data_IF_832109278852
#
_entry.id   IF_832109278852
#
_cell.length_a   1.000
_cell.length_b   1.000
_cell.length_c   1.000
_cell.angle_alpha   90.00
_cell.angle_beta   90.00
_cell.angle_gamma   90.00
#
_symmetry.space_group_name_H-M   'P 1'
#
loop_
_entity.id
_entity.type
_entity.pdbx_description
1 polymer ?
#
# COMPACT_ATOMS: atom_id res chain seq x y z
N UNK A 1 24.29 -57.63 -15.21
CA UNK A 1 24.51 -56.86 -16.16
C UNK A 1 22.80 -56.52 -16.85
N UNK A 2 21.98 -57.20 -17.38
CA UNK A 2 21.00 -56.88 -17.88
C UNK A 2 19.64 -55.80 -16.92
N UNK A 3 19.66 -56.73 -15.02
CA UNK A 3 18.92 -55.54 -14.55
C UNK A 3 19.39 -54.19 -14.26
N UNK A 4 20.57 -53.82 -14.27
CA UNK A 4 21.11 -52.40 -13.93
C UNK A 4 20.70 -51.15 -15.49
N UNK A 5 20.79 -52.01 -16.54
CA UNK A 5 20.63 -51.40 -17.72
C UNK A 5 19.13 -51.31 -17.80
N UNK A 6 18.11 -52.42 -17.50
CA UNK A 6 16.83 -52.16 -17.41
C UNK A 6 16.00 -50.86 -16.57
N UNK A 7 17.07 -51.08 -15.30
CA UNK A 7 16.98 -49.91 -14.63
C UNK A 7 17.33 -48.43 -14.69
N UNK A 8 18.41 -48.35 -15.49
CA UNK A 8 18.56 -46.94 -15.93
C UNK A 8 17.76 -46.83 -17.38
N UNK A 9 17.58 -47.52 -17.98
CA UNK A 9 16.28 -47.43 -19.22
C UNK A 9 14.79 -46.45 -18.72
N UNK A 10 14.63 -47.23 -17.34
CA UNK A 10 13.13 -47.01 -17.10
C UNK A 10 13.72 -45.38 -16.14
N UNK A 11 14.33 -45.18 -15.37
CA UNK A 11 15.09 -43.89 -14.84
C UNK A 11 15.46 -42.94 -15.78
N UNK A 12 15.83 -43.19 -17.31
CA UNK A 12 15.91 -42.08 -18.21
C UNK A 12 14.68 -41.65 -19.16
N UNK A 13 13.92 -42.84 -19.02
CA UNK A 13 12.30 -42.46 -19.49
C UNK A 13 11.33 -41.65 -18.65
N UNK A 14 11.29 -42.07 -17.19
CA UNK A 14 10.68 -41.17 -16.02
C UNK A 14 11.14 -39.42 -16.72
N UNK A 15 12.55 -39.48 -17.12
CA UNK A 15 13.17 -38.25 -16.94
C UNK A 15 12.91 -37.50 -17.93
N UNK A 16 12.62 -38.01 -19.00
CA UNK A 16 11.73 -37.21 -20.39
C UNK A 16 10.48 -37.18 -19.97
N UNK A 17 10.13 -37.86 -19.06
CA UNK A 17 8.30 -37.10 -19.05
C UNK A 17 8.32 -35.98 -17.97
N UNK A 18 9.49 -36.08 -17.56
CA UNK A 18 9.13 -34.66 -16.79
C UNK A 18 9.36 -33.57 -17.07
N UNK A 19 10.25 -33.53 -18.69
CA UNK A 19 10.31 -32.45 -19.35
C UNK A 19 9.01 -31.90 -20.38
N UNK A 20 8.20 -32.15 -19.76
CA UNK A 20 6.92 -32.02 -20.45
C UNK A 20 7.02 -29.73 -20.46
N UNK A 21 6.79 -29.69 -21.59
CA UNK A 21 7.03 -28.34 -21.58
C UNK A 21 6.03 -27.13 -20.82
N UNK A 22 6.10 -25.96 -19.94
CA UNK A 22 5.87 -24.87 -19.94
C UNK A 22 5.05 -24.28 -21.28
N UNK A 23 4.23 -24.12 -21.70
CA UNK A 23 4.01 -23.71 -22.47
C UNK A 23 3.90 -21.97 -22.00
N UNK A 24 4.25 -21.00 -22.43
CA UNK A 24 3.59 -19.90 -22.22
C UNK A 24 2.03 -19.32 -22.45
N UNK A 25 1.40 -18.70 -21.45
CA UNK A 25 0.46 -18.53 -21.66
C UNK A 25 -0.05 -17.37 -23.16
N UNK A 26 -1.06 -17.93 -23.57
CA UNK A 26 -1.28 -17.19 -24.88
C UNK A 26 -2.82 -16.74 -24.93
N UNK A 27 -3.09 -15.51 -25.63
CA UNK A 27 -4.42 -14.94 -25.49
C UNK A 27 -5.06 -16.00 -26.36
N UNK A 28 -6.26 -16.01 -25.64
CA UNK A 28 -7.10 -16.88 -26.57
C UNK A 28 -7.97 -16.40 -27.54
N UNK A 29 -7.68 -14.81 -27.71
CA UNK A 29 -8.71 -14.38 -29.00
C UNK A 29 -7.54 -13.77 -30.23
N UNK A 30 -6.18 -13.35 -29.75
CA UNK A 30 -5.67 -13.03 -30.80
C UNK A 30 -3.91 -14.00 -31.06
N UNK A 31 -4.14 -15.15 -29.96
CA UNK A 31 -2.92 -16.26 -30.20
C UNK A 31 -2.02 -15.51 -29.92
N UNK A 32 -1.72 -14.85 -29.46
CA UNK A 32 -0.23 -13.90 -29.00
C UNK A 32 0.43 -14.16 -27.93
N UNK A 33 1.41 -14.87 -27.37
CA UNK A 33 2.31 -14.89 -26.31
C UNK A 33 1.84 -13.51 -25.22
N UNK A 34 1.93 -14.10 -23.83
CA UNK A 34 1.96 -13.08 -22.93
C UNK A 34 3.06 -13.34 -21.99
N UNK A 35 3.75 -12.01 -21.55
CA UNK A 35 4.83 -12.01 -20.85
C UNK A 35 6.01 -11.79 -21.56
N UNK A 36 6.23 -11.87 -22.66
CA UNK A 36 7.39 -11.78 -23.90
C UNK A 36 7.93 -10.34 -24.64
N UNK A 37 9.16 -10.45 -24.96
CA UNK A 37 9.42 -8.99 -25.14
C UNK A 37 9.45 -9.02 -26.39
N UNK A 38 10.08 -10.62 -27.40
CA UNK A 38 9.67 -10.78 -29.04
C UNK A 38 8.55 -9.72 -29.52
N UNK A 39 7.02 -9.88 -28.78
CA UNK A 39 6.02 -9.62 -29.52
C UNK A 39 5.41 -8.35 -29.16
N UNK A 40 6.33 -7.56 -29.06
CA UNK A 40 5.39 -6.20 -28.26
C UNK A 40 5.63 -5.96 -26.62
N UNK A 41 5.88 -7.22 -26.43
CA UNK A 41 5.87 -6.69 -24.73
C UNK A 41 4.05 -6.67 -23.93
N UNK A 42 3.08 -7.67 -24.76
CA UNK A 42 1.99 -7.85 -24.03
C UNK A 42 2.13 -8.33 -23.08
N UNK A 43 1.85 -7.68 -21.89
CA UNK A 43 1.61 -8.14 -20.44
C UNK A 43 0.24 -9.00 -19.76
N UNK A 44 0.45 -10.10 -19.03
CA UNK A 44 -0.64 -10.55 -18.49
C UNK A 44 -0.41 -10.84 -17.10
N UNK A 45 -0.96 -9.48 -15.77
CA UNK A 45 -0.87 -9.76 -14.83
C UNK A 45 -1.15 -10.81 -14.36
N UNK A 46 -0.89 -11.33 -13.43
CA UNK A 46 -0.86 -12.57 -11.98
C UNK A 46 -2.19 -11.73 -11.29
N UNK A 47 -3.17 -12.85 -11.55
CA UNK A 47 -4.40 -12.45 -10.76
C UNK A 47 -4.09 -12.67 -8.95
N UNK A 48 -3.64 -11.96 -8.48
CA UNK A 48 -3.76 -12.46 -6.91
C UNK A 48 -4.80 -11.61 -6.53
N UNK A 49 -5.61 -12.29 -5.06
CA UNK A 49 -5.98 -11.67 -3.97
C UNK A 49 -5.11 -10.42 -2.93
N UNK A 50 -5.74 -9.12 -3.31
CA UNK A 50 -4.54 -8.00 -2.47
C UNK A 50 -4.68 -8.69 -1.22
N UNK A 51 -3.10 -9.08 -0.82
CA UNK A 51 -2.73 -9.14 0.45
C UNK A 51 -3.70 -8.13 1.13
N UNK A 52 -4.29 -7.63 2.61
CA UNK A 52 -4.53 -7.01 3.24
C UNK A 52 -3.39 -5.73 3.42
N UNK A 53 -3.69 -4.64 3.54
CA UNK A 53 -2.58 -3.52 3.99
C UNK A 53 -2.41 -3.88 5.53
N UNK A 54 -1.34 -3.70 6.35
CA UNK A 54 -1.01 -3.76 7.88
C UNK A 54 -2.39 -2.77 8.49
N UNK A 55 -3.46 -3.62 9.44
CA UNK A 55 -4.38 -3.67 10.33
C UNK A 55 -5.31 -3.44 9.86
N UNK A 56 -5.65 -4.14 8.19
CA UNK A 56 -6.74 -4.54 7.57
C UNK A 56 -7.70 -5.58 8.03
N UNK A 57 -8.46 -5.49 7.66
CA UNK A 57 -9.67 -6.75 7.82
C UNK A 57 -10.14 -6.79 6.65
N UNK A 58 -10.01 -7.60 6.01
CA UNK A 58 -11.38 -8.27 5.29
C UNK A 58 -12.87 -8.52 5.15
N UNK A 59 -13.85 -7.45 4.62
CA UNK A 59 -15.38 -7.21 4.66
C UNK A 59 -15.48 -8.06 3.44
N UNK A 60 -16.64 -9.31 3.48
CA UNK A 60 -16.94 -9.80 2.45
C UNK A 60 -18.34 -9.14 1.86
N UNK A 61 -18.16 -8.62 0.71
CA UNK A 61 -19.43 -8.31 0.19
C UNK A 61 -20.50 -8.98 -0.20
N UNK A 62 -21.65 -7.95 0.09
CA UNK A 62 -23.10 -8.66 0.45
C UNK A 62 -24.11 -7.55 0.02
N UNK A 63 -25.13 -8.48 0.41
CA UNK A 63 -26.49 -8.02 -0.09
C UNK A 63 -27.39 -8.13 1.83
N UNK A 64 -27.24 -6.58 2.24
CA UNK A 64 -27.99 -6.91 3.63
C UNK A 64 -28.83 -5.36 4.02
N UNK A 65 -30.00 -5.58 4.86
CA UNK A 65 -30.94 -4.52 5.18
C UNK A 65 -30.28 -3.55 5.99
N UNK A 66 -29.71 -2.35 5.52
CA UNK A 66 -29.55 -1.22 6.47
C UNK A 66 -30.47 -0.67 7.31
N UNK A 67 -30.95 -0.29 7.88
CA UNK A 67 -32.04 0.29 9.01
C UNK A 67 -32.68 -0.38 9.28
N UNK A 68 -33.88 0.23 10.09
CA UNK A 68 -34.92 -0.09 10.83
C UNK A 68 -34.51 -0.92 12.32
N UNK A 69 -34.91 -0.26 13.16
CA UNK A 69 -34.44 -0.95 15.00
C UNK A 69 -35.17 -2.06 14.63
N UNK A 70 -35.24 -2.87 15.66
CA UNK A 70 -36.34 -4.03 16.44
C UNK A 70 -37.11 -3.10 17.18
N UNK A 71 -37.14 -2.00 17.88
CA UNK A 71 -37.73 -1.12 18.38
C UNK A 71 -38.20 -0.14 18.14
N UNK A 72 -39.57 0.58 18.52
CA UNK A 72 -39.95 2.04 18.45
C UNK A 72 -38.60 2.96 18.52
N UNK A 73 -38.64 4.04 17.24
CA UNK A 73 -38.34 4.78 16.82
C UNK A 73 -38.95 5.85 18.20
N UNK A 74 -37.67 6.08 19.22
CA UNK A 74 -37.82 7.00 20.41
C UNK A 74 -37.95 8.84 19.47
N UNK A 75 -37.43 8.78 18.43
CA UNK A 75 -37.26 10.24 18.46
C UNK A 75 -38.66 10.66 17.28
N UNK A 76 -39.55 9.34 16.90
CA UNK A 76 -40.79 9.58 15.85
C UNK A 76 -40.10 10.34 14.58
N UNK A 77 -38.91 10.55 14.17
CA UNK A 77 -38.17 11.09 12.93
C UNK A 77 -38.16 10.31 11.97
N UNK A 78 -38.55 9.48 11.89
CA UNK A 78 -39.00 8.40 10.09
C UNK A 78 -37.89 8.27 9.77
N UNK A 79 -35.92 8.34 10.09
CA UNK A 79 -34.83 8.69 9.20
C UNK A 79 -34.27 7.31 9.16
N UNK A 80 -35.10 6.51 9.56
CA UNK A 80 -34.21 4.64 9.61
C UNK A 80 -34.97 3.93 8.56
N UNK A 81 -35.62 4.62 7.72
CA UNK A 81 -36.13 3.65 6.83
C UNK A 81 -35.44 2.15 6.20
N UNK A 82 -35.69 1.25 5.92
CA UNK A 82 -35.42 -0.25 6.44
C UNK A 82 -34.91 0.04 4.38
N UNK A 83 -33.55 -0.35 4.15
CA UNK A 83 -33.21 -0.37 2.45
C UNK A 83 -32.06 -1.33 2.21
N UNK A 84 -32.37 -2.30 1.43
CA UNK A 84 -31.71 -3.37 0.61
C UNK A 84 -30.34 -2.79 -0.09
N UNK A 85 -29.63 -2.78 0.39
CA UNK A 85 -27.71 -1.95 0.19
C UNK A 85 -27.04 -3.56 -0.24
N UNK A 86 -26.52 -3.34 -1.64
CA UNK A 86 -25.13 -4.36 -2.24
C UNK A 86 -24.40 -3.54 -2.06
N UNK A 87 -23.49 -4.03 -1.02
CA UNK A 87 -21.66 -3.60 -1.24
C UNK A 87 -20.82 -4.61 -1.41
N UNK A 88 -19.96 -4.03 -2.62
CA UNK A 88 -19.04 -5.26 -2.88
C UNK A 88 -17.87 -5.43 -1.93
N UNK A 89 -16.90 -6.13 -2.16
CA UNK A 89 -15.67 -6.74 -0.87
C UNK A 89 -14.98 -5.62 -0.65
N UNK A 90 -14.37 -5.04 0.59
CA UNK A 90 -13.43 -4.11 0.72
C UNK A 90 -12.96 -4.24 2.25
N UNK A 91 -11.63 -3.29 2.27
CA UNK A 91 -10.96 -3.60 3.26
C UNK A 91 -11.11 -2.72 4.23
N UNK A 92 -10.92 -2.88 6.10
CA UNK A 92 -11.62 -1.87 6.61
C UNK A 92 -10.69 -2.17 7.84
N UNK A 93 -10.29 -1.28 8.92
CA UNK A 93 -9.10 -0.94 10.16
C UNK A 93 -9.99 -2.08 10.97
N UNK A 94 -9.27 -3.02 11.46
CA UNK A 94 -9.79 -4.01 12.68
C UNK A 94 -9.66 -2.67 13.89
N UNK A 95 -9.36 -1.88 14.29
CA UNK A 95 -9.35 -1.07 15.70
C UNK A 95 -9.44 0.24 14.63
N UNK A 96 -9.91 1.61 15.71
CA UNK A 96 -9.93 3.02 15.20
C UNK A 96 -8.39 3.53 15.17
N UNK A 97 -7.98 4.10 15.01
CA UNK A 97 -6.55 5.25 14.86
C UNK A 97 -6.36 5.86 16.11
N UNK A 98 -5.16 5.02 16.68
CA UNK A 98 -4.77 5.38 17.78
C UNK A 98 -3.93 6.48 17.85
N UNK A 99 -3.80 6.86 18.98
CA UNK A 99 -2.69 8.32 19.21
C UNK A 99 -1.44 8.53 18.83
N UNK A 100 -1.43 7.21 19.47
CA UNK A 100 0.57 6.58 18.21
C UNK A 100 0.42 6.97 16.97
N UNK A 101 -0.53 6.35 15.61
CA UNK A 101 -0.76 5.95 14.99
C UNK A 101 -0.60 7.67 14.13
N UNK A 102 -1.45 8.46 14.79
CA UNK A 102 -1.24 10.03 14.91
C UNK A 102 -0.44 10.98 15.34
N UNK A 103 0.91 10.66 16.28
CA UNK A 103 1.94 10.96 16.31
C UNK A 103 2.96 10.46 15.64
N UNK A 104 2.59 9.02 14.69
CA UNK A 104 3.80 8.99 13.52
C UNK A 104 3.51 9.79 12.91
N UNK A 105 2.29 10.47 12.22
CA UNK A 105 1.65 11.39 11.05
C UNK A 105 2.33 12.52 11.18
N UNK A 106 1.95 13.03 12.31
CA UNK A 106 2.66 14.13 12.88
C UNK A 106 4.44 14.25 13.04
N UNK A 107 4.66 12.77 13.42
CA UNK A 107 6.23 12.90 13.02
C UNK A 107 6.98 13.10 11.92
N UNK A 108 6.31 12.64 10.65
CA UNK A 108 6.31 12.88 9.07
C UNK A 108 6.42 13.85 9.18
N UNK A 109 5.43 14.10 9.58
CA UNK A 109 5.36 16.01 8.97
C UNK A 109 6.43 16.51 9.34
N UNK A 110 6.84 16.91 10.41
CA UNK A 110 8.04 17.38 11.06
C UNK A 110 9.57 17.15 10.51
N UNK A 111 9.32 15.52 10.66
CA UNK A 111 10.91 15.32 9.01
C UNK A 111 10.89 15.23 7.84
N UNK A 112 9.69 15.95 7.02
CA UNK A 112 9.11 16.12 5.67
C UNK A 112 9.78 17.04 5.98
N UNK A 113 8.77 18.58 6.16
CA UNK A 113 8.35 19.40 6.05
C UNK A 113 9.09 20.39 6.96
N UNK A 114 10.68 20.77 7.33
CA UNK A 114 11.01 21.05 8.84
C UNK A 114 11.02 22.82 8.77
N UNK A 115 10.82 23.36 7.54
CA UNK A 115 10.17 24.42 7.13
C UNK A 115 8.87 25.28 7.17
N UNK A 116 8.09 24.12 7.39
CA UNK A 116 6.39 24.27 7.22
C UNK A 116 5.69 24.13 8.48
N UNK A 117 5.91 24.90 9.27
CA UNK A 117 5.75 24.80 10.81
C UNK A 117 3.91 24.60 10.54
N UNK A 118 3.23 25.41 10.34
CA UNK A 118 1.81 25.35 9.72
C UNK A 118 1.34 24.78 9.19
N UNK A 119 1.99 23.66 8.09
CA UNK A 119 1.37 21.71 8.46
C UNK A 119 1.30 21.05 9.46
N UNK A 120 2.13 21.40 10.34
CA UNK A 120 2.22 20.49 11.47
C UNK A 120 1.11 21.26 12.53
N UNK A 121 1.21 22.52 12.60
CA UNK A 121 0.07 22.97 13.39
C UNK A 121 -1.32 22.41 12.88
N UNK A 122 -1.57 22.77 11.68
CA UNK A 122 -2.92 22.58 10.72
C UNK A 122 -3.43 20.78 11.22
N UNK A 123 -2.23 19.85 11.01
CA UNK A 123 -2.55 18.57 11.19
C UNK A 123 -3.39 18.17 12.88
N UNK A 124 -2.62 19.22 13.84
CA UNK A 124 -2.87 18.73 15.20
C UNK A 124 -4.09 18.33 15.78
N UNK A 125 -4.35 17.76 16.35
CA UNK A 125 -5.90 17.58 17.12
C UNK A 125 -6.40 18.57 18.07
N UNK A 126 -7.45 18.64 18.02
CA UNK A 126 -8.13 19.93 19.27
C UNK A 126 -7.79 19.70 20.43
N UNK A 127 -7.13 19.56 21.45
CA UNK A 127 -7.06 18.85 22.99
C UNK A 127 -7.85 19.63 23.64
N UNK A 128 -8.79 20.82 23.52
CA UNK A 128 -9.38 21.20 24.16
C UNK A 128 -11.14 21.00 23.98
N UNK A 129 -11.23 19.85 23.31
CA UNK A 129 -12.68 18.82 23.30
C UNK A 129 -12.91 17.89 24.05
N UNK A 130 -11.35 18.04 25.78
CA UNK A 130 -11.68 17.20 26.90
C UNK A 130 -12.24 18.66 27.84
N UNK A 131 -12.49 19.86 28.07
CA UNK A 131 -13.11 21.17 28.18
C UNK A 131 -14.17 20.99 28.20
N UNK A 132 -14.61 20.97 29.44
CA UNK A 132 -16.37 21.44 29.82
C UNK A 132 -16.34 22.55 30.83
N UNK A 133 -17.29 23.22 30.63
CA UNK A 133 -18.26 23.76 32.10
C UNK A 133 -18.76 22.67 33.47
N UNK A 134 -17.96 23.52 34.34
CA UNK A 134 -17.85 22.10 36.03
C UNK A 134 -17.89 20.96 35.87
N UNK A 135 -16.53 20.51 34.89
CA UNK A 135 -15.93 18.92 34.77
C UNK A 135 -14.21 19.02 34.98
N UNK A 136 -14.04 18.13 35.94
CA UNK A 136 -12.24 18.28 36.17
C UNK A 136 -11.63 17.22 34.94
N UNK A 137 -11.43 18.01 33.77
CA UNK A 137 -10.82 17.14 32.50
C UNK A 137 -9.45 17.71 32.25
N UNK A 138 -8.71 18.75 32.71
CA UNK A 138 -7.54 19.05 32.45
C UNK A 138 -6.44 17.86 31.85
N UNK A 139 -6.44 16.73 33.31
CA UNK A 139 -5.36 15.86 32.89
C UNK A 139 -5.74 15.45 31.40
N UNK A 140 -6.71 15.31 30.71
CA UNK A 140 -7.11 14.83 29.50
C UNK A 140 -6.68 16.41 28.22
N UNK A 141 -6.74 17.09 28.23
CA UNK A 141 -6.31 17.93 27.63
C UNK A 141 -4.91 18.05 27.43
N UNK A 142 -4.15 17.76 28.36
CA UNK A 142 -2.44 17.65 28.58
C UNK A 142 -1.45 16.46 28.08
N UNK A 143 -2.68 15.47 28.63
CA UNK A 143 -2.18 13.82 28.23
C UNK A 143 -2.43 12.94 27.25
N UNK A 144 -3.82 13.35 27.15
CA UNK A 144 -4.35 11.82 26.26
C UNK A 144 -3.53 12.05 24.68
N UNK A 145 -3.03 13.28 24.13
CA UNK A 145 -2.28 12.58 23.20
C UNK A 145 -0.83 12.26 23.33
N UNK A 146 -0.40 12.71 24.10
CA UNK A 146 1.17 12.77 24.49
C UNK A 146 1.84 11.86 25.61
N UNK A 147 0.46 11.38 26.06
CA UNK A 147 1.08 10.80 27.59
C UNK A 147 1.22 8.68 26.81
N UNK A 148 2.43 8.12 27.40
CA UNK A 148 2.65 6.78 27.38
C UNK A 148 0.78 5.96 27.39
N UNK A 149 0.94 6.26 28.70
CA UNK A 149 -0.74 5.79 28.85
C UNK A 149 -1.83 5.69 28.00
N UNK A 150 -2.08 6.55 27.04
CA UNK A 150 -2.96 6.68 26.07
C UNK A 150 -3.05 6.44 25.10
N UNK A 151 -1.80 5.87 24.63
CA UNK A 151 -0.91 5.51 23.28
C UNK A 151 -2.34 4.75 22.33
N UNK A 152 -2.74 3.82 22.84
CA UNK A 152 -3.23 2.58 22.02
C UNK A 152 -4.95 3.36 21.92
N UNK A 153 -4.97 4.21 23.19
CA UNK A 153 -6.45 4.68 22.86
C UNK A 153 -6.99 5.63 21.43
N UNK A 154 -8.13 5.71 21.03
CA UNK A 154 -8.25 6.27 19.53
C UNK A 154 -8.37 7.54 19.72
N UNK A 155 -7.55 8.35 18.68
CA UNK A 155 -7.47 9.81 18.48
C UNK A 155 -8.68 10.20 18.86
N UNK A 156 -8.59 11.50 19.67
CA UNK A 156 -9.65 12.51 19.77
C UNK A 156 -9.46 14.03 19.67
N UNK A 157 -10.98 14.30 18.90
CA UNK A 157 -10.36 16.16 18.65
C UNK A 157 -10.15 16.16 16.96
N UNK A 158 -10.13 15.66 16.67
CA UNK A 158 -9.98 15.21 14.97
C UNK A 158 -11.18 16.23 13.93
N UNK A 159 -11.01 16.74 12.70
CA UNK A 159 -11.75 17.44 11.97
C UNK A 159 -11.83 15.84 10.84
N UNK A 160 -13.02 16.44 9.84
CA UNK A 160 -13.00 15.35 8.83
C UNK A 160 -12.17 15.47 7.52
N UNK A 161 -11.89 16.73 7.65
CA UNK A 161 -10.20 16.95 7.03
C UNK A 161 -9.02 16.87 6.99
N UNK A 162 -8.92 16.79 8.40
CA UNK A 162 -7.44 16.25 9.07
C UNK A 162 -7.45 14.73 8.91
N UNK A 163 -8.68 13.56 8.90
CA UNK A 163 -9.01 12.11 8.93
C UNK A 163 -8.33 12.22 7.35
N UNK A 164 -9.37 12.78 6.68
CA UNK A 164 -8.54 12.22 4.92
C UNK A 164 -7.89 12.62 4.76
N UNK A 165 -6.79 13.83 4.92
CA UNK A 165 -5.54 13.64 4.90
C UNK A 165 -4.56 12.64 5.47
N UNK A 166 -5.17 12.42 6.90
CA UNK A 166 -4.19 11.35 7.28
C UNK A 166 -4.49 10.03 6.36
N UNK A 167 -5.79 9.38 6.06
CA UNK A 167 -6.29 8.31 4.98
C UNK A 167 -4.59 8.66 3.91
N UNK A 168 -5.01 9.89 2.97
CA UNK A 168 -4.16 9.90 2.21
C UNK A 168 -3.02 9.54 2.49
N UNK A 169 -2.21 10.31 3.32
CA UNK A 169 -0.74 9.76 4.36
C UNK A 169 -0.82 8.49 4.36
N UNK A 170 -1.60 8.26 4.96
CA UNK A 170 -1.08 6.30 5.40
C UNK A 170 -1.08 5.12 4.41
N UNK A 171 -2.00 5.77 3.31
CA UNK A 171 -2.11 4.95 2.10
C UNK A 171 -0.02 5.27 1.17
N UNK A 172 0.47 6.14 1.33
CA UNK A 172 1.35 7.16 0.51
C UNK A 172 2.24 6.03 1.87
N UNK A 173 2.47 6.14 3.47
CA UNK A 173 3.17 5.40 3.87
C UNK A 173 3.09 4.36 3.17
N UNK A 174 2.14 3.67 3.47
CA UNK A 174 1.71 1.90 3.25
C UNK A 174 2.53 1.58 1.76
N UNK A 175 2.16 1.95 0.46
CA UNK A 175 2.40 1.76 -0.57
C UNK A 175 4.25 2.17 -0.77
N UNK A 176 4.55 3.17 -0.19
CA UNK A 176 6.00 3.59 0.17
C UNK A 176 7.22 2.31 0.82
N UNK A 177 6.42 1.44 1.72
CA UNK A 177 7.13 0.78 2.53
C UNK A 177 6.81 -1.14 2.14
N UNK A 178 5.76 -1.18 0.89
CA UNK A 178 5.58 -2.53 0.52
C UNK A 178 6.41 -2.12 -0.60
N UNK A 179 7.21 -1.26 -1.71
CA UNK A 179 7.90 -0.91 -2.42
C UNK A 179 9.26 -1.13 -1.82
N UNK A 180 9.58 -0.08 -0.85
CA UNK A 180 10.82 -0.55 -0.30
C UNK A 180 11.22 -1.79 -0.16
N UNK A 181 10.74 -2.61 0.86
CA UNK A 181 10.03 -4.43 0.91
C UNK A 181 10.58 -4.80 -0.31
N UNK A 182 9.82 -4.66 -1.23
CA UNK A 182 10.01 -5.70 -2.19
C UNK A 182 11.10 -5.00 -3.60
N UNK A 183 11.84 -3.90 -2.36
CA UNK A 183 13.16 -3.45 -3.31
C UNK A 183 12.92 -3.02 -4.66
N UNK A 184 11.69 -2.48 -5.48
CA UNK A 184 12.00 -1.08 -6.32
C UNK A 184 11.83 0.01 -5.73
N UNK A 185 11.81 -0.14 -4.89
CA UNK A 185 12.61 1.24 -4.12
C UNK A 185 13.93 1.01 -3.30
N UNK A 186 14.81 2.21 -3.43
CA UNK A 186 15.89 1.54 -2.66
C UNK A 186 16.00 1.91 -0.74
N UNK A 187 16.51 0.68 -0.37
CA UNK A 187 15.69 0.75 1.37
C UNK A 187 16.30 1.79 1.96
N UNK A 188 15.44 1.65 3.27
CA UNK A 188 15.76 3.10 4.07
C UNK A 188 17.26 2.94 4.53
N UNK A 189 17.86 1.70 5.40
CA UNK A 189 19.26 1.49 5.22
C UNK A 189 19.91 2.54 4.18
N UNK A 190 20.24 2.20 2.57
CA UNK A 190 21.02 2.70 1.93
C UNK A 190 19.89 4.33 1.75
N UNK A 191 19.20 4.32 1.74
CA UNK A 191 19.01 5.60 1.65
C UNK A 191 19.52 6.90 2.87
N UNK A 192 19.34 6.46 4.17
CA UNK A 192 19.96 6.93 5.66
C UNK A 192 21.17 7.14 5.10
N UNK A 193 21.91 6.45 4.57
CA UNK A 193 23.53 7.00 4.35
C UNK A 193 23.85 8.31 2.97
N UNK A 194 22.79 8.83 2.61
CA UNK A 194 22.22 10.28 1.84
C UNK A 194 22.15 10.92 2.46
N UNK A 195 23.37 11.40 3.71
CA UNK A 195 23.10 12.80 4.39
C UNK A 195 23.22 14.26 4.20
N UNK A 196 22.24 15.05 3.13
CA UNK A 196 21.97 16.00 2.66
C UNK A 196 20.73 16.83 3.23
N UNK A 197 19.39 16.42 2.78
CA UNK A 197 18.50 16.90 3.00
C UNK A 197 17.95 15.98 4.19
N UNK A 198 16.87 15.99 5.21
CA UNK A 198 16.52 15.42 5.99
C UNK A 198 14.86 14.76 5.00
N UNK A 199 15.33 13.43 5.72
CA UNK A 199 14.15 12.26 5.54
C UNK A 199 13.11 12.56 4.17
N UNK A 200 12.53 11.55 3.45
CA UNK A 200 11.42 11.08 2.68
C UNK A 200 12.08 11.36 0.79
N UNK A 201 12.61 12.36 0.62
CA UNK A 201 13.04 13.19 -0.43
C UNK A 201 14.07 12.00 -0.93
N UNK A 202 13.88 10.45 -1.45
CA UNK A 202 14.92 10.10 -2.67
C UNK A 202 14.71 10.45 -3.74
N UNK A 203 16.21 11.77 -4.37
CA UNK A 203 16.28 12.15 -5.39
C UNK A 203 15.55 12.75 -6.34
N UNK A 204 14.63 12.89 -5.69
CA UNK A 204 13.56 14.12 -7.03
C UNK A 204 13.12 15.85 -5.78
N UNK A 205 13.40 15.73 -4.79
CA UNK A 205 13.39 17.06 -3.60
C UNK A 205 11.84 17.07 -3.39
N UNK A 206 11.28 16.37 -3.33
CA UNK A 206 9.71 16.03 -2.78
C UNK A 206 9.80 14.54 -2.44
N UNK A 207 8.54 14.70 -1.15
CA UNK A 207 8.42 13.54 -0.46
C UNK A 207 7.57 12.49 -1.53
N UNK A 208 7.47 11.11 -1.19
CA UNK A 208 7.20 9.97 -1.59
C UNK A 208 5.69 10.88 -1.62
N UNK A 209 4.94 10.35 -2.76
CA UNK A 209 3.68 10.40 -3.31
C UNK A 209 3.19 9.51 -4.07
N UNK A 210 2.03 8.58 -3.98
CA UNK A 210 2.01 7.33 -4.97
C UNK A 210 2.01 8.19 -6.15
N UNK A 211 1.17 8.98 -6.53
CA UNK A 211 0.90 9.76 -8.18
C UNK A 211 1.73 9.92 -8.64
N UNK A 212 2.83 10.83 -8.07
CA UNK A 212 4.24 11.43 -8.25
C UNK A 212 4.66 9.90 -8.82
N UNK A 213 4.74 8.81 -7.63
CA UNK A 213 5.62 7.63 -8.39
C UNK A 213 4.57 7.04 -9.64
N UNK A 214 3.49 7.19 -9.63
CA UNK A 214 3.09 6.44 -11.15
C UNK A 214 3.23 7.27 -12.36
N UNK A 215 3.12 8.41 -12.05
CA UNK A 215 3.39 9.61 -13.14
C UNK A 215 5.12 9.42 -13.44
N UNK A 216 5.76 8.81 -12.86
CA UNK A 216 7.09 8.79 -13.31
C UNK A 216 7.98 9.53 -13.02
N UNK A 217 7.75 10.64 -12.37
CA UNK A 217 8.30 11.69 -11.74
C UNK A 217 9.14 11.16 -10.37
N UNK A 218 8.81 9.65 -9.66
CA UNK A 218 9.53 9.77 -8.66
C UNK A 218 10.86 8.87 -9.01
N UNK A 219 11.46 8.71 -9.37
CA UNK A 219 12.47 7.81 -10.51
C UNK A 219 14.36 8.19 -10.46
N UNK A 220 14.87 7.81 -10.85
CA UNK A 220 16.27 7.98 -10.94
C UNK A 220 16.99 6.96 -10.15
N UNK A 221 18.27 7.27 -10.35
CA UNK A 221 19.36 7.01 -9.44
C UNK A 221 19.75 7.22 -7.89
N UNK A 222 19.11 6.38 -6.97
CA UNK A 222 19.34 6.43 -5.52
C UNK A 222 17.49 6.38 -4.68
N UNK A 223 16.43 6.59 -5.88
CA UNK A 223 15.27 6.39 -5.72
C UNK A 223 14.95 4.88 -6.29
N UNK A 224 15.16 4.53 -7.09
CA UNK A 224 15.21 3.12 -7.95
C UNK A 224 15.69 2.05 -7.13
N UNK A 225 15.12 0.79 -6.94
CA UNK A 225 16.25 -0.32 -6.22
C UNK A 225 16.70 -1.28 -6.67
N UNK A 226 17.17 -2.32 -6.35
CA UNK A 226 17.85 -3.10 -6.99
C UNK A 226 17.11 -4.15 -7.73
N UNK A 227 15.82 -4.04 -7.63
CA UNK A 227 14.78 -5.60 -8.01
C UNK A 227 13.68 -4.62 -8.31
N UNK A 228 13.49 -3.34 -9.57
CA UNK A 228 12.88 -3.50 -10.47
C UNK A 228 12.13 -4.14 -11.34
N UNK A 229 11.13 -4.00 -11.80
CA UNK A 229 10.69 -5.03 -12.63
C UNK A 229 11.07 -4.49 -14.02
N UNK A 230 11.29 -5.84 -14.64
CA UNK A 230 11.45 -5.46 -16.08
C UNK A 230 10.54 -4.98 -17.25
N UNK A 231 11.48 -4.27 -17.80
CA UNK A 231 10.26 -3.64 -19.15
C UNK A 231 10.36 -4.76 -19.99
N UNK A 232 9.23 -4.99 -20.02
CA UNK A 232 8.97 -5.72 -21.68
C UNK A 232 9.00 -5.18 -22.90
N UNK A 233 8.69 -3.91 -22.96
CA UNK A 233 8.29 -3.18 -24.19
C UNK A 233 9.99 -3.31 -25.46
N UNK A 234 9.61 -3.87 -26.21
CA UNK A 234 11.17 -3.65 -27.11
C UNK A 234 11.44 -2.62 -27.05
N UNK A 235 10.86 -1.47 -27.61
CA UNK A 235 11.75 0.21 -27.16
C UNK A 235 12.15 0.49 -25.93
N UNK A 236 11.70 -0.14 -24.90
CA UNK A 236 12.14 0.71 -23.57
C UNK A 236 13.64 0.52 -23.77
N UNK A 237 14.15 1.82 -23.35
CA UNK A 237 15.60 2.39 -22.86
C UNK A 237 16.04 1.16 -22.03
N UNK A 238 17.50 1.12 -21.58
CA UNK A 238 17.59 0.64 -20.74
C UNK A 238 18.04 1.41 -19.73
N UNK A 239 17.41 1.77 -18.69
CA UNK A 239 17.34 2.62 -17.60
C UNK A 239 18.71 3.01 -16.46
N UNK A 240 19.42 1.65 -16.65
CA UNK A 240 20.62 1.17 -15.83
C UNK A 240 20.37 0.34 -14.56
N UNK A 241 19.21 1.09 -13.74
CA UNK A 241 18.98 0.12 -12.81
C UNK A 241 18.82 -1.36 -13.02
N UNK A 242 18.63 -1.90 -14.05
CA UNK A 242 18.28 -3.17 -14.23
C UNK A 242 19.60 -4.12 -14.08
N UNK A 243 19.27 -5.39 -13.07
CA UNK A 243 20.16 -6.46 -13.62
C UNK A 243 20.76 -7.06 -14.87
N UNK A 244 21.46 -7.23 -15.51
CA UNK A 244 22.50 -7.94 -17.10
C UNK A 244 21.57 -7.35 -18.11
N UNK A 245 21.73 -5.26 -17.77
CA UNK A 245 21.39 -4.70 -18.81
C UNK A 245 19.59 -4.96 -19.29
N UNK A 246 18.81 -5.35 -18.98
CA UNK A 246 17.28 -5.42 -19.23
C UNK A 246 17.31 -4.28 -18.87
N UNK A 247 16.28 -3.50 -19.50
CA UNK A 247 15.42 -2.04 -19.62
C UNK A 247 14.27 -2.69 -18.00
N UNK A 248 14.11 -1.66 -17.22
CA UNK A 248 13.21 -2.04 -15.95
C UNK A 248 12.49 -0.35 -15.58
N UNK A 249 10.97 -1.12 -15.30
CA UNK A 249 9.92 0.17 -15.05
C UNK A 249 9.70 -0.25 -13.53
N UNK A 250 8.85 1.11 -13.36
CA UNK A 250 8.38 1.45 -11.89
C UNK A 250 6.99 0.64 -12.03
N UNK A 251 7.00 0.27 -10.54
CA UNK A 251 5.61 -0.35 -10.36
C UNK A 251 4.37 -0.22 -11.05
N UNK A 252 3.19 -0.63 -11.89
CA UNK A 252 2.11 0.41 -12.03
C UNK A 252 0.87 -0.64 -11.32
N UNK A 253 -0.27 0.41 -11.22
CA UNK A 253 -1.40 -0.51 -10.48
C UNK A 253 -1.89 -1.94 -11.24
N UNK A 254 -1.60 -2.05 -12.20
CA UNK A 254 -1.87 -2.93 -12.86
C UNK A 254 -0.59 -4.31 -12.33
N UNK A 255 0.06 -4.35 -11.78
CA UNK A 255 0.97 -5.17 -11.20
C UNK A 255 0.32 -5.77 -10.08
N UNK A 256 -0.59 -5.12 -9.35
CA UNK A 256 -1.29 -5.46 -7.82
C UNK A 256 -0.53 -5.45 -6.95
N UNK A 257 0.52 -4.41 -6.93
CA UNK A 257 1.30 -4.31 -5.82
C UNK A 257 0.73 -3.59 -4.99
N UNK A 258 0.48 -2.19 -5.74
CA UNK A 258 -0.26 -1.20 -4.75
C UNK A 258 -1.43 -1.10 -4.15
N UNK A 259 -1.44 -0.83 -3.32
CA UNK A 259 -3.04 -0.34 -2.54
C UNK A 259 -3.71 0.89 -3.09
N UNK A 260 -5.15 0.60 -3.37
CA UNK A 260 -5.85 1.62 -3.58
C UNK A 260 -6.19 2.33 -2.84
N UNK A 261 -5.73 3.91 -2.09
CA UNK A 261 -6.55 4.41 -0.79
C UNK A 261 -7.87 4.95 -1.64
#
# INVERSE_FOLDING_TARGET
>A
MRVITNTALVMLGLGVMLSSCSKKEQSQKTGMTYNDRTNGGYLRFRQTHPTPGPGLVPIEGGTFVLGGSADQDITYEYNNVRRRVTVPSFYMDETEVSNQDWLDYLHWINITFPNDQELYYNALPDTLVWRRPLSYNEPYVDNYLRHPAFQDYPVVGVSWDQAQEYCVWRTDRTNENILRERGNLVTWKDNAGKQGQGNASAGSGQPFNTDIYLNGQYRGQGVDGKKMIPDLNPNAKNTGTGKNGRAVRPVRMEDGVLKQG
#
